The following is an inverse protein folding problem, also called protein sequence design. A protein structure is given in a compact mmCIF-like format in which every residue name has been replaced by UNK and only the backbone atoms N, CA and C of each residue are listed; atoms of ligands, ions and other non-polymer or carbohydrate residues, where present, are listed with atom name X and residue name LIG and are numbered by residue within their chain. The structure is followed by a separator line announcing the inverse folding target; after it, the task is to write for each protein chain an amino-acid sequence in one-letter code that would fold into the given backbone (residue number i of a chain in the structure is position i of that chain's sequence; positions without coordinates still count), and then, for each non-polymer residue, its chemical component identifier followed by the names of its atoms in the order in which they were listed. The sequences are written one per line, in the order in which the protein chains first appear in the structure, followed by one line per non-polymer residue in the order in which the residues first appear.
data_IF_331199190657
#
_entry.id   IF_331199190657
#
_cell.length_a   1.000
_cell.length_b   1.000
_cell.length_c   1.000
_cell.angle_alpha   90.00
_cell.angle_beta   90.00
_cell.angle_gamma   90.00
#
_symmetry.space_group_name_H-M   'P 1'
#
loop_
_entity.id
_entity.type
_entity.pdbx_description
1 polymer ?
#
# COMPACT_ATOMS: atom_id res chain seq x y z
N UNK A 1 -5.82 1.22 11.19
CA UNK A 1 -3.76 0.86 12.14
C UNK A 1 -4.02 1.95 12.79
N UNK A 2 -4.27 1.42 14.55
CA UNK A 2 -3.95 2.25 15.58
C UNK A 2 -2.47 2.63 15.17
N UNK A 3 -2.11 4.52 15.26
CA UNK A 3 -1.24 5.47 15.58
C UNK A 3 -1.23 5.90 17.20
N UNK A 4 -0.42 5.37 17.99
CA UNK A 4 -0.33 5.75 19.15
C UNK A 4 0.72 7.31 19.11
N UNK A 5 0.52 8.33 20.24
CA UNK A 5 1.08 9.78 19.87
C UNK A 5 1.47 9.38 21.38
N UNK A 6 2.28 9.28 22.14
CA UNK A 6 3.12 9.96 23.64
C UNK A 6 3.89 11.15 23.42
N UNK A 7 2.77 11.75 24.07
CA UNK A 7 3.27 13.31 24.52
C UNK A 7 3.88 13.36 25.84
N UNK A 8 5.27 13.65 25.85
CA UNK A 8 5.58 14.51 27.13
C UNK A 8 6.72 15.80 27.43
N UNK A 9 6.28 16.65 27.69
CA UNK A 9 7.24 17.74 28.37
C UNK A 9 8.71 18.02 28.39
N UNK A 10 8.72 19.38 28.00
CA UNK A 10 8.65 20.86 28.85
C UNK A 10 10.27 21.45 28.90
N UNK A 11 10.21 22.99 28.58
CA UNK A 11 11.23 23.81 28.67
C UNK A 11 12.40 23.41 29.01
N UNK A 12 13.69 23.68 27.82
CA UNK A 12 14.59 24.55 28.38
C UNK A 12 15.16 24.09 27.07
N UNK A 13 16.07 24.90 26.63
CA UNK A 13 17.44 25.45 26.07
C UNK A 13 17.49 25.96 24.37
N UNK A 14 16.88 27.19 24.45
CA UNK A 14 17.06 27.46 22.79
C UNK A 14 18.56 27.91 22.19
N UNK A 15 19.21 26.98 22.37
CA UNK A 15 20.69 26.63 21.62
C UNK A 15 21.02 25.48 20.78
N UNK A 16 21.11 25.67 19.63
CA UNK A 16 21.40 25.32 18.47
C UNK A 16 20.36 25.37 17.34
N UNK A 17 20.10 26.61 16.46
CA UNK A 17 20.04 26.43 15.12
C UNK A 17 20.91 25.58 14.61
N UNK A 18 20.34 24.61 14.57
CA UNK A 18 20.84 23.44 13.42
C UNK A 18 19.25 22.75 12.91
N UNK A 19 19.26 23.03 11.67
CA UNK A 19 17.83 23.09 10.65
C UNK A 19 17.65 21.83 11.06
N UNK A 20 16.28 21.15 11.50
CA UNK A 20 16.22 19.94 11.65
C UNK A 20 16.22 18.99 9.97
N UNK A 21 17.09 18.83 9.16
CA UNK A 21 16.90 17.38 8.19
C UNK A 21 15.76 16.79 9.14
N UNK A 22 14.81 16.74 9.44
CA UNK A 22 13.25 15.48 9.55
C UNK A 22 13.96 14.71 8.25
N UNK A 23 14.33 13.84 8.50
CA UNK A 23 14.57 12.76 7.99
C UNK A 23 13.10 12.35 6.81
N UNK A 24 12.82 12.91 5.44
CA UNK A 24 11.92 12.48 4.49
C UNK A 24 11.38 11.04 4.66
N UNK A 25 10.84 10.95 5.33
CA UNK A 25 10.24 8.85 5.41
C UNK A 25 9.48 9.18 3.56
N UNK A 26 9.89 8.23 2.87
CA UNK A 26 8.85 7.76 1.44
C UNK A 26 8.75 6.63 1.46
N UNK A 27 6.93 6.08 1.94
CA UNK A 27 7.11 4.91 1.49
C UNK A 27 6.43 4.80 0.13
N UNK A 28 6.19 3.26 -0.44
CA UNK A 28 5.53 2.80 -1.49
C UNK A 28 4.70 1.97 -1.24
N UNK A 29 3.35 2.12 -1.68
CA UNK A 29 2.35 1.57 -1.28
C UNK A 29 1.90 0.58 -2.61
N UNK A 30 2.00 -0.22 -2.72
CA UNK A 30 1.85 -1.43 -3.40
C UNK A 30 0.17 -2.59 -3.62
N UNK A 31 -0.79 -2.71 -4.59
CA UNK A 31 -1.56 -3.99 -4.17
C UNK A 31 -1.23 -4.86 -5.24
N UNK A 32 -1.44 -6.42 -4.01
CA UNK A 32 -1.34 -7.34 -4.77
C UNK A 32 -2.26 -7.42 -5.79
N UNK A 33 -1.67 -8.16 -7.30
CA UNK A 33 -2.91 -8.22 -8.30
C UNK A 33 -3.77 -7.13 -8.17
N UNK A 34 -3.88 -6.16 -8.39
CA UNK A 34 -4.89 -4.94 -7.99
C UNK A 34 -6.02 -5.43 -8.87
N UNK A 35 -6.44 -5.65 -10.35
CA UNK A 35 -6.87 -5.88 -11.17
C UNK A 35 -7.92 -7.18 -10.45
N UNK A 36 -7.02 -8.39 -10.49
CA UNK A 36 -7.34 -9.82 -9.62
C UNK A 36 -8.39 -9.42 -8.21
N UNK A 37 -8.03 -8.46 -7.31
CA UNK A 37 -8.28 -8.06 -6.16
C UNK A 37 -9.38 -7.75 -6.10
N UNK A 38 -9.53 -6.64 -7.31
CA UNK A 38 -10.79 -6.00 -7.35
C UNK A 38 -11.91 -6.76 -7.75
N UNK A 39 -11.54 -7.94 -8.47
CA UNK A 39 -12.79 -8.41 -9.05
C UNK A 39 -13.23 -9.55 -7.82
N UNK A 40 -12.14 -10.39 -7.18
CA UNK A 40 -12.46 -10.98 -5.93
C UNK A 40 -13.50 -10.33 -4.64
N UNK A 41 -13.44 -9.02 -4.96
CA UNK A 41 -13.91 -8.30 -3.58
C UNK A 41 -15.83 -8.06 -4.29
N UNK A 42 -15.61 -8.35 -5.77
CA UNK A 42 -16.94 -8.21 -6.20
C UNK A 42 -17.80 -9.79 -6.59
N UNK A 43 -16.87 -10.66 -7.10
CA UNK A 43 -16.97 -12.14 -6.93
C UNK A 43 -16.17 -12.99 -5.59
N UNK A 44 -16.93 -12.77 -4.43
CA UNK A 44 -16.07 -13.83 -3.11
C UNK A 44 -15.84 -15.52 -4.26
N UNK A 45 -16.28 -15.51 -4.93
CA UNK A 45 -17.07 -17.22 -4.81
C UNK A 45 -15.28 -16.85 -6.35
N UNK A 46 -14.57 -16.31 -6.43
CA UNK A 46 -13.26 -16.23 -7.21
C UNK A 46 -12.02 -16.69 -5.83
N UNK A 47 -12.93 -16.45 -4.54
CA UNK A 47 -11.48 -17.16 -3.79
C UNK A 47 -10.87 -18.00 -3.94
N UNK A 48 -9.26 -18.46 -3.68
CA UNK A 48 -8.38 -19.57 -3.86
C UNK A 48 -9.02 -20.13 -5.67
N UNK A 49 -9.08 -19.81 -6.11
CA UNK A 49 -9.32 -20.06 -7.78
C UNK A 49 -8.34 -19.01 -8.78
N UNK A 50 -7.62 -19.84 -10.11
CA UNK A 50 -6.83 -18.76 -10.39
C UNK A 50 -7.59 -17.97 -11.30
N UNK A 51 -6.93 -16.50 -11.18
CA UNK A 51 -8.02 -15.39 -12.11
C UNK A 51 -6.64 -14.83 -12.71
N UNK A 52 -7.20 -14.38 -14.15
CA UNK A 52 -6.27 -13.52 -15.01
C UNK A 52 -7.42 -12.70 -15.40
N UNK A 53 -6.97 -11.12 -15.71
CA UNK A 53 -7.80 -10.18 -16.14
C UNK A 53 -6.55 -9.63 -17.11
N UNK A 54 -7.73 -9.42 -18.67
CA UNK A 54 -7.55 -9.14 -19.63
C UNK A 54 -7.38 -7.69 -19.88
N UNK A 55 -6.73 -7.31 -20.68
CA UNK A 55 -6.96 -5.97 -21.67
C UNK A 55 -7.80 -6.59 -22.86
N UNK A 56 -9.10 -5.23 -23.01
CA UNK A 56 -9.80 -5.07 -24.00
C UNK A 56 -9.71 -5.98 -25.12
N UNK A 57 -10.37 -7.40 -24.63
CA UNK A 57 -9.97 -8.45 -25.42
C UNK A 57 -8.81 -8.75 -26.98
N UNK A 58 -7.56 -8.45 -26.09
CA UNK A 58 -6.51 -8.13 -27.14
C UNK A 58 -5.58 -9.40 -26.54
N UNK A 59 -5.90 -10.23 -25.85
CA UNK A 59 -5.50 -11.24 -25.30
C UNK A 59 -4.29 -11.24 -24.30
N UNK A 60 -3.83 -9.53 -24.49
CA UNK A 60 -2.86 -9.29 -23.57
C UNK A 60 -3.55 -9.58 -21.74
N UNK A 61 -2.73 -9.96 -21.32
CA UNK A 61 -2.85 -10.31 -19.45
C UNK A 61 -2.00 -9.05 -18.57
N UNK A 62 -3.31 -8.15 -17.93
CA UNK A 62 -2.84 -7.01 -17.11
C UNK A 62 -2.95 -7.18 -15.71
N UNK A 63 -2.80 -8.43 -15.28
CA UNK A 63 -3.10 -9.12 -13.78
C UNK A 63 -3.43 -10.55 -14.39
N UNK A 64 -2.76 -11.50 -13.02
CA UNK A 64 -2.94 -12.69 -13.08
C UNK A 64 -2.63 -12.73 -11.07
N UNK A 65 -3.38 -13.53 -10.37
CA UNK A 65 -2.92 -14.40 -9.36
C UNK A 65 -1.96 -15.31 -9.04
N UNK A 66 -1.53 -15.21 -8.01
CA UNK A 66 -0.14 -16.28 -7.69
C UNK A 66 -0.36 -17.98 -7.92
N UNK A 67 -1.77 -18.13 -8.21
CA UNK A 67 -2.09 -19.45 -8.30
C UNK A 67 -2.29 -19.33 -9.90
N UNK A 68 -2.63 -18.54 -10.62
CA UNK A 68 -2.53 -18.73 -12.17
C UNK A 68 -1.23 -18.76 -12.98
#
# INVERSE_FOLDING_TARGET
MTVDFSLRNRENVEKKFQTPTYLTLKAIVDCNSFYCSCERLFRPDLWNKPVVVLSNNDGCIVSRTDEA
#
